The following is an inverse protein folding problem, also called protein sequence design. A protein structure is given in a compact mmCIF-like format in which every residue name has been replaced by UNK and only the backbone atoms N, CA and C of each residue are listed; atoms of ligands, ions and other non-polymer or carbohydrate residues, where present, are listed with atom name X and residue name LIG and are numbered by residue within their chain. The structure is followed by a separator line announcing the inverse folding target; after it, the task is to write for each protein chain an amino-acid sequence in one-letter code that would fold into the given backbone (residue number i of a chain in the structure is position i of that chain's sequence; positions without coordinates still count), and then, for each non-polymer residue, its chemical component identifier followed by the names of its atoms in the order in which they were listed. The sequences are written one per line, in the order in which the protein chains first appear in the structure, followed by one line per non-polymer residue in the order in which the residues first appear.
data_IF_387895719105
#
_entry.id   IF_387895719105
#
_cell.length_a   1.000
_cell.length_b   1.000
_cell.length_c   1.000
_cell.angle_alpha   90.00
_cell.angle_beta   90.00
_cell.angle_gamma   90.00
#
_symmetry.space_group_name_H-M   'P 1'
#
loop_
_entity.id
_entity.type
_entity.pdbx_description
1 polymer ?
#
# COMPACT_ATOMS: atom_id res chain seq x y z
N UNK A 1 12.71 -12.88 5.20
CA UNK A 1 12.58 -11.66 4.55
C UNK A 1 11.44 -11.97 3.41
N UNK A 2 10.20 -11.44 3.50
CA UNK A 2 8.89 -11.64 2.98
C UNK A 2 9.92 -11.31 1.35
N UNK A 3 9.01 -11.90 0.08
CA UNK A 3 8.99 -11.74 -1.03
C UNK A 3 8.03 -10.53 -1.18
N UNK A 4 8.34 -9.53 -2.10
CA UNK A 4 7.53 -8.49 -2.80
C UNK A 4 7.44 -8.61 -4.61
N UNK A 5 6.52 -9.02 -4.87
CA UNK A 5 6.27 -8.92 -6.22
C UNK A 5 5.38 -8.01 -6.78
N UNK A 6 5.96 -7.19 -7.59
CA UNK A 6 5.14 -6.08 -8.10
C UNK A 6 5.43 -6.60 -9.84
N UNK A 7 3.99 -6.55 -9.89
CA UNK A 7 3.51 -7.25 -11.16
C UNK A 7 4.21 -5.67 -12.77
N UNK A 8 5.09 -6.46 -13.32
CA UNK A 8 5.65 -5.74 -14.54
C UNK A 8 6.81 -5.46 -14.06
N UNK A 9 7.45 -5.33 -12.57
CA UNK A 9 8.54 -4.78 -12.19
C UNK A 9 9.41 -5.49 -11.71
N UNK A 10 9.12 -6.71 -10.67
CA UNK A 10 10.25 -7.87 -10.36
C UNK A 10 9.73 -7.90 -9.20
N UNK A 11 10.32 -8.53 -8.20
CA UNK A 11 10.60 -9.12 -7.20
C UNK A 11 11.53 -8.88 -5.84
N UNK A 12 11.24 -9.07 -4.96
CA UNK A 12 12.33 -7.69 -4.13
C UNK A 12 12.09 -8.34 -2.48
N UNK A 13 13.47 -8.83 -2.19
CA UNK A 13 12.94 -9.35 -0.63
C UNK A 13 13.33 -8.15 0.24
N UNK A 14 12.25 -8.03 1.37
CA UNK A 14 11.72 -6.76 2.10
C UNK A 14 11.80 -6.99 3.43
N UNK A 15 12.17 -5.96 4.20
CA UNK A 15 12.92 -6.37 5.47
C UNK A 15 10.67 -6.81 6.17
N UNK A 16 10.99 -7.93 6.98
CA UNK A 16 9.56 -7.94 7.51
C UNK A 16 8.86 -6.95 8.49
N UNK A 17 7.73 -6.68 8.34
CA UNK A 17 6.70 -5.67 9.49
C UNK A 17 7.30 -4.34 8.46
N UNK A 18 7.94 -4.32 7.69
CA UNK A 18 7.80 -2.58 6.58
C UNK A 18 6.65 -2.59 6.18
N UNK A 19 6.54 -1.31 6.20
CA UNK A 19 5.15 -0.69 5.67
C UNK A 19 5.00 -1.25 3.86
N UNK A 20 3.78 -1.66 3.33
CA UNK A 20 4.61 -2.08 2.06
C UNK A 20 3.82 -0.66 1.09
N UNK A 21 3.89 0.19 1.45
CA UNK A 21 3.76 1.45 0.88
C UNK A 21 5.62 1.80 0.81
N UNK A 22 6.34 1.73 1.43
CA UNK A 22 7.76 2.08 1.99
C UNK A 22 8.18 0.72 0.93
N UNK A 23 8.01 -0.32 1.10
CA UNK A 23 8.82 -1.94 0.27
C UNK A 23 8.69 -0.60 -1.13
N UNK A 24 7.24 -0.70 -1.11
CA UNK A 24 7.01 -0.21 -2.98
C UNK A 24 8.08 0.67 -3.42
N UNK A 25 8.51 1.79 -2.95
CA UNK A 25 8.79 3.20 -3.17
C UNK A 25 10.08 3.10 -3.18
N UNK A 26 10.99 2.49 -1.47
CA UNK A 26 12.16 2.44 -1.17
C UNK A 26 13.23 1.02 -1.97
N UNK A 27 12.28 -0.13 -1.72
CA UNK A 27 13.01 -1.33 -2.16
C UNK A 27 12.75 -1.97 -3.47
N UNK A 28 11.17 -1.82 -3.99
CA UNK A 28 10.88 -1.76 -5.70
C UNK A 28 11.21 -0.42 -6.77
N UNK A 29 11.63 0.56 -6.06
CA UNK A 29 11.86 1.92 -6.68
C UNK A 29 10.94 2.31 -7.76
N UNK A 30 9.56 2.06 -7.40
CA UNK A 30 7.98 2.41 -7.87
C UNK A 30 7.77 3.85 -7.60
N UNK A 31 7.07 4.54 -8.43
CA UNK A 31 6.49 5.32 -8.52
C UNK A 31 5.23 5.53 -7.90
N UNK A 32 5.23 4.50 -6.84
CA UNK A 32 3.55 5.04 -6.32
C UNK A 32 3.15 5.59 -5.14
N UNK A 33 1.85 6.17 -6.00
CA UNK A 33 1.63 7.46 -5.05
C UNK A 33 1.25 7.76 -3.40
N UNK A 34 1.62 8.32 -2.65
CA UNK A 34 0.95 8.38 -1.23
C UNK A 34 1.20 9.38 -0.72
N UNK A 35 -0.47 10.29 -1.45
CA UNK A 35 -0.21 12.02 -1.63
C UNK A 35 -0.66 12.18 -0.13
N UNK A 36 -1.54 11.54 0.93
CA UNK A 36 -1.62 11.98 2.47
C UNK A 36 -0.63 11.79 3.27
N UNK A 37 0.96 11.26 2.84
CA UNK A 37 2.20 10.98 3.56
C UNK A 37 1.94 9.66 4.11
N UNK A 38 0.75 8.66 3.98
CA UNK A 38 0.25 7.34 4.30
C UNK A 38 -0.18 7.33 5.48
N UNK A 39 -1.52 7.93 5.50
CA UNK A 39 -2.14 8.71 7.07
C UNK A 39 -3.44 8.07 7.12
N UNK A 40 -4.12 7.08 5.39
CA UNK A 40 -5.27 6.57 5.70
C UNK A 40 -6.08 7.96 5.37
N UNK A 41 -5.92 8.86 5.15
CA UNK A 41 -6.53 10.10 4.02
C UNK A 41 -6.88 10.35 3.12
N UNK A 42 -6.36 9.48 2.42
CA UNK A 42 -6.31 9.45 0.75
C UNK A 42 -6.03 7.94 -0.19
N UNK A 43 -6.74 7.96 -1.45
CA UNK A 43 -6.74 5.97 -1.95
C UNK A 43 -5.32 6.60 -2.83
N UNK A 44 -4.39 7.36 -3.00
CA UNK A 44 -3.65 7.35 -3.68
C UNK A 44 -2.25 6.26 -3.83
N UNK A 45 -2.68 5.53 -2.51
CA UNK A 45 -2.10 4.38 -2.43
C UNK A 45 -2.17 2.93 -2.78
N UNK A 46 -3.56 3.11 -3.77
CA UNK A 46 -4.18 1.50 -4.15
C UNK A 46 -2.94 0.94 -4.83
N UNK A 47 -3.37 -0.87 -4.32
CA UNK A 47 -2.50 -1.70 -5.06
C UNK A 47 -4.09 -2.28 -4.89
N UNK A 48 -3.55 -3.03 -6.01
CA UNK A 48 -4.49 -4.41 -6.25
C UNK A 48 -3.47 -5.85 -5.87
N UNK A 49 -4.19 -6.64 -5.14
CA UNK A 49 -3.43 -7.69 -4.90
C UNK A 49 -3.93 -8.81 -5.62
N UNK A 50 -2.41 -9.56 -6.06
CA UNK A 50 -3.14 -10.45 -6.87
C UNK A 50 -2.86 -12.28 -6.37
N UNK A 51 -1.86 -11.96 -5.28
CA UNK A 51 -1.91 -13.46 -4.31
C UNK A 51 -1.25 -12.71 -2.77
N UNK A 52 -1.35 -13.21 -2.07
CA UNK A 52 -0.77 -12.80 -0.48
C UNK A 52 -1.78 -11.93 -0.40
N UNK A 53 -2.92 -11.66 -0.36
CA UNK A 53 -4.12 -10.51 0.28
C UNK A 53 -3.88 -11.20 1.81
N UNK A 54 -3.68 -9.94 3.04
CA UNK A 54 -3.36 -10.08 4.17
C UNK A 54 -5.34 -10.07 4.69
N UNK A 55 -5.68 -11.07 5.43
CA UNK A 55 -6.83 -11.14 5.93
C UNK A 55 -7.22 -9.77 7.00
N UNK A 56 -6.18 -9.08 7.64
CA UNK A 56 -6.37 -8.48 8.52
C UNK A 56 -6.31 -6.88 7.54
N UNK A 57 -7.39 -5.96 7.93
CA UNK A 57 -7.43 -4.45 7.68
C UNK A 57 -7.08 -3.76 8.61
N UNK A 58 -6.82 -2.49 8.66
CA UNK A 58 -7.36 -1.87 9.75
C UNK A 58 -8.28 -0.87 9.37
N UNK A 59 -8.96 -0.68 10.60
CA UNK A 59 -10.17 0.25 10.75
C UNK A 59 -10.21 1.50 9.86
N UNK A 60 -8.77 2.15 9.61
CA UNK A 60 -9.18 3.50 9.59
C UNK A 60 -8.50 3.05 7.61
N UNK A 61 -8.50 1.95 7.11
CA UNK A 61 -8.28 1.47 5.61
C UNK A 61 -9.68 1.07 5.60
N UNK A 62 -10.40 0.33 5.95
CA UNK A 62 -11.91 0.19 5.90
C UNK A 62 -12.73 1.36 5.60
N UNK A 63 -12.65 2.34 6.30
CA UNK A 63 -13.25 3.46 6.51
C UNK A 63 -13.29 4.42 5.05
N UNK A 64 -12.02 4.66 5.30
CA UNK A 64 -11.43 5.46 3.92
C UNK A 64 -11.53 4.79 2.55
N UNK A 65 -11.87 3.49 2.40
CA UNK A 65 -11.84 2.55 0.92
C UNK A 65 -13.85 2.90 0.80
N UNK A 66 -14.49 2.98 2.39
CA UNK A 66 -15.95 2.74 2.11
C UNK A 66 -16.47 4.65 1.56
N UNK A 67 -15.92 5.06 2.41
CA UNK A 67 -16.07 6.41 2.09
C UNK A 67 -15.28 7.08 0.41
N UNK A 68 -14.75 6.53 0.26
CA UNK A 68 -13.90 7.05 -1.33
C UNK A 68 -14.57 5.79 -2.43
N UNK A 69 -15.69 4.61 -2.08
CA UNK A 69 -16.20 4.62 -2.69
C UNK A 69 -15.61 3.10 -3.51
N UNK A 70 -14.15 2.72 -2.91
CA UNK A 70 -13.89 1.66 -3.82
C UNK A 70 -14.02 0.52 -2.97
N UNK A 71 -14.54 -0.14 -4.09
CA UNK A 71 -15.63 -1.87 -4.16
C UNK A 71 -14.52 -2.75 -4.86
N UNK A 72 -13.60 -2.22 -5.63
CA UNK A 72 -13.14 -3.62 -6.82
C UNK A 72 -12.19 -4.45 -5.59
N UNK A 73 -12.70 -5.91 -5.97
CA UNK A 73 -12.07 -6.97 -5.22
C UNK A 73 -10.28 -6.72 -5.06
N UNK A 74 -10.06 -7.10 -3.91
CA UNK A 74 -7.98 -6.87 -3.88
C UNK A 74 -7.94 -6.01 -4.00
N UNK A 75 -7.99 -4.90 -3.54
CA UNK A 75 -7.71 -3.24 -3.58
C UNK A 75 -7.48 -2.92 -2.56
N UNK A 76 -6.62 -2.65 -2.20
CA UNK A 76 -5.89 -1.91 -0.43
C UNK A 76 -5.53 -0.88 -0.80
N UNK A 77 -5.32 -0.47 0.82
CA UNK A 77 -4.42 0.73 0.90
C UNK A 77 -3.29 0.50 1.60
N UNK A 78 -2.03 0.42 0.20
CA UNK A 78 -0.54 -0.29 0.64
C UNK A 78 0.13 0.49 1.82
N UNK A 79 -0.69 1.83 1.97
CA UNK A 79 0.28 2.36 3.23
C UNK A 79 -0.29 2.10 4.83
N UNK A 80 -1.83 0.82 4.78
CA UNK A 80 -1.94 0.32 5.84
C UNK A 80 -1.56 -0.89 5.85
N UNK A 81 -0.74 -1.30 5.29
CA UNK A 81 0.18 -2.74 5.30
C UNK A 81 1.15 -2.92 5.89
N UNK A 82 1.54 -3.96 6.37
CA UNK A 82 2.60 -4.47 6.79
C UNK A 82 3.02 -5.78 6.10
N UNK A 83 4.88 -5.70 5.34
CA UNK A 83 5.09 -7.02 4.68
C UNK A 83 5.29 -8.00 6.11
N UNK A 84 4.69 -8.70 6.47
CA UNK A 84 5.10 -10.18 7.08
C UNK A 84 4.79 -11.44 6.53
N UNK A 85 4.45 -11.23 5.10
CA UNK A 85 4.22 -13.04 4.22
C UNK A 85 4.44 -12.39 3.02
N UNK A 86 4.71 -13.35 1.83
CA UNK A 86 4.87 -13.02 0.29
C UNK A 86 3.49 -12.34 0.05
N UNK A 87 3.80 -11.63 -1.07
CA UNK A 87 2.87 -10.53 -2.04
C UNK A 87 3.00 -10.29 -3.13
N UNK A 88 1.81 -10.63 -4.10
CA UNK A 88 2.15 -9.88 -5.33
C UNK A 88 1.04 -8.93 -5.83
N UNK A 89 1.49 -7.78 -6.19
CA UNK A 89 0.16 -6.61 -6.08
C UNK A 89 0.85 -6.02 -7.55
N UNK A 90 -0.19 -5.56 -7.94
CA UNK A 90 -0.62 -4.59 -8.95
C UNK A 90 -0.22 -3.08 -8.37
N UNK A 91 0.41 -1.83 -8.89
CA UNK A 91 -0.02 -0.46 -8.95
C UNK A 91 -0.92 -0.37 -9.57
N UNK A 92 -1.79 0.77 -8.52
CA UNK A 92 -3.36 1.33 -9.13
C UNK A 92 -2.72 2.81 -10.05
N UNK A 93 -2.04 3.39 -9.04
CA UNK A 93 -1.93 4.59 -9.14
C UNK A 93 -0.66 4.92 -8.68
N UNK A 94 -0.34 5.41 -9.99
CA UNK A 94 1.71 6.05 -10.05
C UNK A 94 1.87 7.23 -10.45
N UNK A 95 2.65 7.64 -10.01
CA UNK A 95 3.29 9.55 -10.43
C UNK A 95 2.82 9.59 -11.47
N UNK A 96 3.40 8.72 -12.76
CA UNK A 96 3.48 9.10 -14.00
C UNK A 96 1.88 8.65 -14.37
N UNK A 97 1.57 10.19 -15.09
CA UNK A 97 0.26 10.15 -16.01
C UNK A 97 -0.80 10.60 -14.95
N UNK A 98 -0.40 11.27 -13.42
CA UNK A 98 -1.24 11.24 -12.11
C UNK A 98 -1.10 13.28 -12.08
N UNK A 99 -0.53 14.06 -12.96
CA UNK A 99 -0.33 15.25 -12.91
C UNK A 99 0.05 15.76 -11.77
N UNK A 100 0.29 15.05 -10.63
CA UNK A 100 0.99 15.01 -9.09
C UNK A 100 2.50 15.88 -9.51
N UNK A 101 2.66 16.57 -8.53
CA UNK A 101 4.45 17.30 -8.81
C UNK A 101 5.43 16.22 -7.73
N UNK A 102 4.73 15.48 -7.50
CA UNK A 102 5.64 14.16 -6.36
C UNK A 102 4.41 13.05 -5.48
N UNK A 103 5.37 11.86 -5.50
CA UNK A 103 4.77 11.28 -4.87
C UNK A 103 3.66 11.31 -3.37
N UNK A 104 4.20 12.18 -2.79
CA UNK A 104 3.78 12.11 -1.23
C UNK A 104 4.86 13.30 -0.65
N UNK A 105 4.15 13.09 0.45
CA UNK A 105 5.60 13.67 2.42
C UNK A 105 5.83 12.34 2.43
N UNK A 106 6.85 12.57 3.11
CA UNK A 106 7.55 11.12 3.93
C UNK A 106 6.46 9.88 4.65
N UNK A 107 6.39 8.97 4.57
CA UNK A 107 5.98 7.91 5.30
C UNK A 107 6.97 7.47 6.09
N UNK A 108 5.66 7.71 7.66
CA UNK A 108 6.03 7.22 9.06
C UNK A 108 6.19 5.83 9.04
N UNK A 109 7.45 5.04 9.61
CA UNK A 109 8.16 3.54 9.72
C UNK A 109 6.73 2.87 10.64
N UNK A 110 5.84 3.26 11.36
CA UNK A 110 5.12 2.55 11.76
C UNK A 110 3.40 3.11 11.17
N UNK A 111 2.54 2.11 10.98
CA UNK A 111 1.48 2.54 10.12
C UNK A 111 0.64 3.53 11.07
N UNK A 112 0.16 4.79 9.93
CA UNK A 112 -0.33 5.45 10.92
C UNK A 112 -1.91 5.70 10.31
N UNK A 113 -3.07 6.17 11.16
CA UNK A 113 -2.91 6.22 12.57
C UNK A 113 -2.77 5.15 13.28
N UNK A 114 -2.64 4.80 14.39
CA UNK A 114 -2.40 4.13 14.94
C UNK A 114 -3.26 2.14 14.84
N UNK A 115 -2.88 1.32 14.41
CA UNK A 115 -3.80 0.68 13.56
C UNK A 115 -4.75 -0.05 15.00
N UNK A 116 -6.25 0.04 14.17
CA UNK A 116 -6.94 -0.76 15.00
C UNK A 116 -7.68 -2.14 14.07
N UNK A 117 -7.19 -2.94 14.47
CA UNK A 117 -7.12 -4.51 13.13
C UNK A 117 -8.32 -5.03 12.90
N UNK A 118 -9.05 -5.38 12.12
CA UNK A 118 -10.50 -5.83 11.40
C UNK A 118 -10.13 -6.72 10.77
N UNK A 119 -11.15 -7.60 10.07
CA UNK A 119 -10.89 -8.64 8.96
C UNK A 119 -11.60 -7.83 7.92
N UNK A 120 -11.02 -7.75 6.60
CA UNK A 120 -11.56 -7.23 5.26
C UNK A 120 -12.66 -7.24 4.90
#
# INVERSE_FOLDING_TARGET
MPKLTVENVGTFDVPAGKRLVQALTQDAGTDQLHSCGGVSRCTTCRVEFIEGEPEKMTEAEKETLRVREVTEPGVRLSCQIACDHDMSVRLISRLEGSGRKDQGGAVADEIQPAPQWTTK
#
